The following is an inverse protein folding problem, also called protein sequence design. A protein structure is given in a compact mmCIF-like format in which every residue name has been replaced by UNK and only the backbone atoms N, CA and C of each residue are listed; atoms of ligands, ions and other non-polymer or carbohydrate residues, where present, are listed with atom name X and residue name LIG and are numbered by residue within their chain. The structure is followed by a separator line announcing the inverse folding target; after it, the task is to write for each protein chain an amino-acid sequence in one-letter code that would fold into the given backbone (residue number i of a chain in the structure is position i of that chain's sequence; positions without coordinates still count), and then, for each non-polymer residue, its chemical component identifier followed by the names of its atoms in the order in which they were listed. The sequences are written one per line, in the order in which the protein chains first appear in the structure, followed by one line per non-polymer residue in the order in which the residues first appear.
data_IF_707671746580
#
_entry.id   IF_707671746580
#
_cell.length_a   1.000
_cell.length_b   1.000
_cell.length_c   1.000
_cell.angle_alpha   90.00
_cell.angle_beta   90.00
_cell.angle_gamma   90.00
#
_symmetry.space_group_name_H-M   'P 1'
#
loop_
_entity.id
_entity.type
_entity.pdbx_description
1 polymer ?
#
# COMPACT_ATOMS: atom_id res chain seq x y z
N UNK A 1 -1.26 -0.24 12.79
CA UNK A 1 -2.93 -0.91 11.86
C UNK A 1 -3.83 0.19 11.83
N UNK A 2 -4.77 0.35 11.33
CA UNK A 2 -6.20 1.50 10.93
C UNK A 2 -6.93 0.64 9.78
N UNK A 3 -8.10 -0.07 10.78
CA UNK A 3 -8.92 -0.34 9.96
C UNK A 3 -10.06 0.54 8.98
N UNK A 4 -9.79 1.66 9.43
CA UNK A 4 -10.71 2.72 8.57
C UNK A 4 -10.07 3.15 7.24
N UNK A 5 -8.70 3.33 7.65
CA UNK A 5 -7.83 3.41 6.53
C UNK A 5 -7.83 2.33 5.36
N UNK A 6 -7.94 0.94 5.45
CA UNK A 6 -7.86 -0.17 4.77
C UNK A 6 -9.25 -0.28 4.01
N UNK A 7 -11.00 -0.15 5.08
CA UNK A 7 -11.89 0.43 4.72
C UNK A 7 -12.27 1.05 3.51
N UNK A 8 -11.55 2.16 3.60
CA UNK A 8 -11.58 3.31 2.79
C UNK A 8 -10.81 3.10 1.17
N UNK A 9 -9.76 1.99 1.69
CA UNK A 9 -9.25 1.24 0.57
C UNK A 9 -9.37 0.22 -0.58
N UNK A 10 -10.38 -0.49 0.29
CA UNK A 10 -11.36 -1.35 -0.36
C UNK A 10 -12.04 -0.44 -0.85
N UNK A 11 -13.00 0.49 -0.99
CA UNK A 11 -14.22 1.17 -1.79
C UNK A 11 -13.13 2.15 -3.00
N UNK A 12 -11.83 1.68 -3.09
CA UNK A 12 -11.40 2.44 -4.19
C UNK A 12 -11.03 1.98 -5.26
N UNK A 13 -11.68 2.33 -7.10
CA UNK A 13 -10.90 1.48 -7.63
C UNK A 13 -9.83 2.02 -8.15
N UNK A 14 -8.91 1.31 -7.92
CA UNK A 14 -7.15 1.77 -8.49
C UNK A 14 -6.92 0.94 -9.83
N UNK A 15 -8.03 0.32 -10.44
CA UNK A 15 -7.63 -0.22 -12.16
C UNK A 15 -6.49 -0.86 -12.36
N UNK A 16 -5.80 -1.59 -11.18
CA UNK A 16 -5.06 -3.04 -11.27
C UNK A 16 -5.39 -3.55 -9.67
N UNK A 17 -4.83 -4.35 -10.08
CA UNK A 17 -5.02 -5.64 -8.85
C UNK A 17 -3.52 -5.51 -7.80
N UNK A 18 -2.53 -5.21 -8.38
CA UNK A 18 -0.99 -4.98 -7.78
C UNK A 18 -0.96 -3.52 -7.15
N UNK A 19 -1.53 -2.70 -7.87
CA UNK A 19 -2.10 -1.36 -7.24
C UNK A 19 -2.56 -1.25 -6.04
N UNK A 20 -4.01 -2.05 -6.09
CA UNK A 20 -4.85 -2.57 -5.07
C UNK A 20 -4.55 -2.87 -3.77
N UNK A 21 -3.64 -4.03 -4.04
CA UNK A 21 -3.09 -4.90 -2.93
C UNK A 21 -2.18 -4.13 -2.48
N UNK A 22 -1.13 -3.30 -2.91
CA UNK A 22 -0.38 -2.38 -2.54
C UNK A 22 -0.97 -1.20 -1.70
N UNK A 23 -2.08 -0.72 -2.12
CA UNK A 23 -2.42 0.19 -1.01
C UNK A 23 -3.10 -0.21 -0.36
N UNK A 24 -3.79 -1.66 0.01
CA UNK A 24 -4.57 -2.08 1.20
C UNK A 24 -3.67 -2.15 2.14
N UNK A 25 -1.99 -2.93 1.66
CA UNK A 25 -0.58 -3.29 2.72
C UNK A 25 -0.56 -1.67 3.29
N UNK A 26 -0.38 -0.77 2.50
CA UNK A 26 0.00 0.73 3.03
C UNK A 26 -0.88 1.14 3.90
N UNK A 27 -2.44 1.35 3.70
CA UNK A 27 -3.33 1.62 5.01
C UNK A 27 -3.69 0.68 5.89
N UNK A 28 -3.03 -0.67 5.86
CA UNK A 28 -2.96 -1.58 6.82
C UNK A 28 -1.66 -1.31 7.97
N UNK A 29 -0.82 -0.83 7.57
CA UNK A 29 0.12 -0.08 7.98
C UNK A 29 0.30 1.44 8.67
N UNK A 30 -0.75 2.12 8.01
CA UNK A 30 -1.21 3.65 8.57
C UNK A 30 -1.23 3.45 9.78
N UNK A 31 -1.17 4.51 10.31
CA UNK A 31 -1.29 5.08 11.98
C UNK A 31 -2.86 5.60 12.06
N UNK A 32 -3.09 6.04 13.21
CA UNK A 32 -4.05 7.33 13.12
C UNK A 32 -3.80 8.90 12.74
N UNK A 33 -2.50 9.17 12.13
CA UNK A 33 -1.85 10.43 11.59
C UNK A 33 -1.61 10.03 9.73
N UNK A 34 -2.39 9.01 9.54
CA UNK A 34 -2.40 8.32 8.23
C UNK A 34 -0.55 8.20 7.91
N UNK A 35 0.32 7.84 8.80
CA UNK A 35 1.84 8.26 8.56
C UNK A 35 1.71 6.38 8.61
N UNK A 36 2.75 6.28 7.90
CA UNK A 36 3.26 4.69 7.23
C UNK A 36 4.89 4.29 7.07
N UNK A 37 5.49 3.61 7.89
CA UNK A 37 6.46 3.35 7.93
C UNK A 37 7.56 2.02 7.77
N UNK A 38 6.98 1.09 6.76
CA UNK A 38 7.21 0.58 6.60
C UNK A 38 8.53 0.10 5.24
N UNK A 39 9.34 -0.64 5.38
CA UNK A 39 10.67 -0.66 4.52
C UNK A 39 9.70 -0.87 3.08
N UNK A 40 10.81 -0.67 1.96
CA UNK A 40 10.15 -1.55 0.76
C UNK A 40 10.09 -2.60 0.68
N UNK A 41 11.09 -3.44 1.88
CA UNK A 41 10.85 -4.98 0.91
C UNK A 41 9.99 -5.47 2.45
N UNK A 42 9.54 -5.10 3.43
CA UNK A 42 8.23 -5.38 4.05
C UNK A 42 7.16 -5.27 2.97
N UNK A 43 7.15 -3.99 2.42
CA UNK A 43 5.44 -4.02 2.02
C UNK A 43 5.82 -5.03 0.75
N UNK A 44 7.38 -5.09 -0.25
CA UNK A 44 6.93 -6.23 -1.20
C UNK A 44 6.70 -7.97 -0.84
N UNK A 45 7.45 -8.30 0.31
CA UNK A 45 6.90 -9.70 1.22
C UNK A 45 5.73 -9.62 1.58
N UNK A 46 5.03 -8.54 2.39
CA UNK A 46 3.58 -8.80 2.49
C UNK A 46 2.46 -9.10 1.44
N UNK A 47 2.67 -8.08 0.02
CA UNK A 47 2.06 -7.72 -1.04
C UNK A 47 2.45 -9.05 -1.77
N UNK A 48 3.45 -10.04 -1.28
CA UNK A 48 3.79 -11.34 -2.61
C UNK A 48 4.24 -10.44 -3.44
N UNK A 49 4.97 -9.07 -3.90
CA UNK A 49 5.37 -8.77 -5.10
C UNK A 49 6.95 -8.55 -4.88
N UNK A 50 7.53 -8.25 -6.58
CA UNK A 50 9.17 -8.00 -6.44
C UNK A 50 8.68 -6.48 -5.53
N UNK A 51 10.38 -6.52 -5.08
CA UNK A 51 10.63 -5.02 -4.69
C UNK A 51 10.57 -4.04 -5.43
N UNK A 52 11.13 -4.20 -7.30
CA UNK A 52 10.81 -3.45 -8.20
C UNK A 52 9.65 -3.05 -8.62
N UNK A 53 8.85 -4.00 -8.34
CA UNK A 53 7.69 -3.93 -8.71
C UNK A 53 6.77 -2.81 -7.67
N UNK A 54 7.07 -2.94 -6.36
CA UNK A 54 6.87 -1.84 -5.29
C UNK A 54 7.38 -0.47 -4.94
N UNK A 55 8.72 -0.27 -5.67
CA UNK A 55 9.16 0.74 -6.27
C UNK A 55 8.60 1.13 -6.65
N UNK A 56 7.98 1.27 -8.00
CA UNK A 56 7.62 1.61 -9.56
C UNK A 56 6.02 2.22 -9.12
N UNK A 57 5.34 1.38 -8.29
CA UNK A 57 4.07 2.02 -7.86
C UNK A 57 3.98 2.95 -6.48
N UNK A 58 5.16 2.33 -5.82
CA UNK A 58 5.35 3.86 -4.48
C UNK A 58 5.46 4.94 -5.17
N UNK A 59 6.51 5.22 -6.14
CA UNK A 59 6.73 6.28 -7.24
C UNK A 59 5.42 7.12 -7.74
N UNK A 60 4.45 5.63 -8.28
CA UNK A 60 3.58 6.64 -9.09
C UNK A 60 2.95 7.49 -8.04
N UNK A 61 2.61 7.16 -6.94
CA UNK A 61 1.46 7.86 -6.07
C UNK A 61 2.33 9.05 -5.20
N UNK A 62 3.59 9.41 -5.39
CA UNK A 62 3.90 10.59 -4.64
C UNK A 62 4.55 11.95 -5.92
N UNK A 63 3.76 11.48 -7.34
CA UNK A 63 3.53 12.78 -7.88
C UNK A 63 2.07 13.36 -8.43
#
# INVERSE_FOLDING_TARGET
MSIQAVAWALGLKVGSPTGKVLLLCLANYANEKGECWPNQRTIANETELSTRTTRQWLKQTSS
#
